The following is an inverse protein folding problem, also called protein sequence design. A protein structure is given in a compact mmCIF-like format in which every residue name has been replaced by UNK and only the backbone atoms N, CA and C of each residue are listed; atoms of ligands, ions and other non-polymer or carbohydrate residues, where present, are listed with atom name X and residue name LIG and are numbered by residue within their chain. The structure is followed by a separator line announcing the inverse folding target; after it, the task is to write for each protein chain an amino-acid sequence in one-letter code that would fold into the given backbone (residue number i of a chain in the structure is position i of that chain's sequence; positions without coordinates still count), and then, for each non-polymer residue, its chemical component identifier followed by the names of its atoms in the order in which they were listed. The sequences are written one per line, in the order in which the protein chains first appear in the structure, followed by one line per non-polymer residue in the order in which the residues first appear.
data_IF_094780123797
#
_entry.id   IF_094780123797
#
_cell.length_a   1.000
_cell.length_b   1.000
_cell.length_c   1.000
_cell.angle_alpha   90.00
_cell.angle_beta   90.00
_cell.angle_gamma   90.00
#
_symmetry.space_group_name_H-M   'P 1'
#
loop_
_entity.id
_entity.type
_entity.pdbx_description
1 polymer ?
#
# COMPACT_ATOMS: atom_id res chain seq x y z
N UNK A 1 14.23 23.06 -9.61
CA UNK A 1 15.05 22.09 -8.85
C UNK A 1 14.54 21.00 -8.50
N UNK A 2 14.59 19.50 -8.14
CA UNK A 2 14.25 18.89 -7.03
C UNK A 2 14.97 18.31 -6.71
N UNK A 3 15.30 18.48 -4.97
CA UNK A 3 16.48 18.63 -4.03
C UNK A 3 15.80 18.27 -2.56
N UNK A 4 16.61 17.39 -1.95
CA UNK A 4 16.50 16.69 -0.62
C UNK A 4 15.51 15.67 -1.02
N UNK A 5 14.88 15.17 0.52
CA UNK A 5 14.57 13.95 0.59
C UNK A 5 12.73 13.99 -0.14
N UNK A 6 12.32 12.66 -0.35
CA UNK A 6 10.75 12.42 -1.21
C UNK A 6 10.70 11.38 -0.44
N UNK A 7 8.97 11.31 -0.14
CA UNK A 7 8.21 10.50 -0.02
C UNK A 7 7.89 9.64 -1.05
N UNK A 8 8.07 8.63 -1.28
CA UNK A 8 7.81 7.57 -2.93
C UNK A 8 6.36 6.83 -2.81
N UNK A 9 5.81 7.52 -1.97
CA UNK A 9 4.17 6.84 -1.69
C UNK A 9 3.34 7.09 -2.98
N UNK A 10 2.46 6.04 -2.80
CA UNK A 10 0.93 6.72 -3.50
C UNK A 10 0.10 8.23 -2.77
N UNK A 11 -0.21 8.77 -2.95
CA UNK A 11 -0.38 10.42 -2.56
C UNK A 11 -2.43 9.67 -1.68
N UNK A 12 -3.05 8.59 -1.92
CA UNK A 12 -3.80 8.12 -1.07
C UNK A 12 -3.52 7.01 -0.39
N UNK A 13 -2.94 7.81 1.02
CA UNK A 13 -2.98 6.29 2.17
C UNK A 13 -3.69 5.39 2.34
N UNK A 14 -3.42 4.53 2.79
CA UNK A 14 -4.35 3.29 3.54
C UNK A 14 -3.88 2.18 4.62
N UNK A 15 -4.93 2.26 5.32
CA UNK A 15 -4.24 1.10 6.30
C UNK A 15 -4.31 -0.26 5.68
N UNK A 16 -3.85 -0.99 6.49
CA UNK A 16 -3.68 -2.56 6.01
C UNK A 16 -4.91 -3.17 5.54
N UNK A 17 -6.25 -2.56 6.53
CA UNK A 17 -7.70 -3.03 6.59
C UNK A 17 -8.40 -3.19 5.08
N UNK A 18 -7.86 -1.39 5.03
CA UNK A 18 -8.67 -1.14 3.94
C UNK A 18 -7.72 -1.83 2.64
N UNK A 19 -6.61 -1.58 2.37
CA UNK A 19 -5.58 -2.33 1.48
C UNK A 19 -6.06 -3.70 1.26
N UNK A 20 -6.30 -4.42 1.99
CA UNK A 20 -6.75 -6.02 2.30
C UNK A 20 -8.27 -6.41 1.75
N UNK A 21 -9.14 -5.29 1.75
CA UNK A 21 -10.25 -5.11 1.17
C UNK A 21 -10.37 -4.88 -0.34
N UNK A 22 -9.65 -3.84 -0.75
CA UNK A 22 -9.02 -3.26 -2.11
C UNK A 22 -8.58 -4.81 -3.03
N UNK A 23 -7.43 -5.17 -2.82
CA UNK A 23 -6.88 -6.88 -3.25
C UNK A 23 -8.11 -7.25 -2.91
N UNK A 24 -8.86 -8.25 -1.96
CA UNK A 24 -10.24 -9.09 -2.24
C UNK A 24 -11.00 -8.97 -3.29
N UNK A 25 -11.37 -7.53 -3.43
CA UNK A 25 -12.45 -7.01 -4.19
C UNK A 25 -11.85 -6.96 -5.18
N UNK A 26 -10.33 -6.62 -6.09
CA UNK A 26 -9.95 -6.86 -7.49
C UNK A 26 -9.68 -8.63 -7.84
N UNK A 27 -8.88 -9.18 -6.47
CA UNK A 27 -8.65 -10.48 -6.83
C UNK A 27 -10.28 -10.98 -6.79
N UNK A 28 -11.50 -10.76 -6.60
CA UNK A 28 -12.83 -11.83 -6.18
C UNK A 28 -12.59 -12.74 -5.06
N UNK A 29 -11.75 -12.37 -4.36
CA UNK A 29 -11.32 -13.28 -3.36
C UNK A 29 -11.61 -12.27 -1.73
N UNK A 30 -12.81 -12.02 -0.92
CA UNK A 30 -12.93 -11.06 -0.05
C UNK A 30 -12.08 -11.66 0.81
N UNK A 31 -11.66 -10.27 1.85
CA UNK A 31 -10.46 -10.34 2.49
C UNK A 31 -11.24 -9.85 4.59
N UNK A 32 -12.04 -11.21 4.80
CA UNK A 32 -12.98 -10.99 5.36
C UNK A 32 -12.65 -10.83 7.04
N UNK A 33 -10.88 -11.82 7.34
CA UNK A 33 -10.88 -12.03 8.96
C UNK A 33 -9.19 -11.53 8.90
N UNK A 34 -8.64 -10.36 9.70
CA UNK A 34 -7.75 -9.80 9.66
C UNK A 34 -6.51 -11.01 10.18
N UNK A 35 -5.00 -10.89 9.43
CA UNK A 35 -4.31 -12.34 10.40
C UNK A 35 -4.05 -11.61 11.76
N UNK A 36 -3.97 -12.22 12.32
CA UNK A 36 -3.21 -11.68 14.26
C UNK A 36 -2.25 -11.50 14.12
N UNK A 37 -1.78 -10.69 14.80
CA UNK A 37 -0.46 -10.03 14.87
C UNK A 37 0.66 -11.14 15.87
N UNK A 38 0.15 -12.21 16.94
CA UNK A 38 1.44 -13.04 16.88
C UNK A 38 1.87 -14.44 15.50
N UNK A 39 0.31 -14.49 15.18
CA UNK A 39 0.74 -15.12 13.36
C UNK A 39 1.99 -14.14 13.03
N UNK A 40 1.41 -13.13 12.75
CA UNK A 40 2.79 -12.21 11.89
C UNK A 40 4.05 -12.89 12.71
N UNK A 41 4.23 -12.18 13.90
CA UNK A 41 5.32 -12.03 14.68
C UNK A 41 6.09 -13.53 14.54
N UNK A 42 5.31 -14.42 14.63
CA UNK A 42 5.95 -16.16 14.57
C UNK A 42 6.33 -16.15 12.85
N UNK A 43 5.99 -15.63 12.26
CA UNK A 43 6.08 -15.98 11.09
C UNK A 43 6.97 -15.07 10.23
N UNK A 44 7.19 -13.90 10.75
CA UNK A 44 8.62 -12.96 10.41
C UNK A 44 9.21 -12.49 11.05
N UNK A 45 9.17 -13.06 12.53
CA UNK A 45 10.14 -12.66 13.66
C UNK A 45 9.82 -10.97 13.71
N UNK A 46 11.15 -10.14 14.16
CA UNK A 46 11.45 -8.90 14.39
C UNK A 46 10.80 -8.26 12.66
N UNK A 47 10.97 -8.51 11.78
CA UNK A 47 10.63 -7.77 10.59
C UNK A 47 8.73 -7.53 10.42
N UNK A 48 8.15 -8.43 11.90
CA UNK A 48 6.64 -8.09 12.00
C UNK A 48 6.52 -6.98 12.34
N UNK A 49 7.32 -5.96 12.80
CA UNK A 49 6.93 -4.93 13.03
C UNK A 49 6.41 -3.84 11.94
N UNK A 50 7.57 -4.28 11.06
CA UNK A 50 7.20 -3.22 9.70
C UNK A 50 5.81 -3.51 9.32
N UNK A 51 5.22 -4.56 9.04
CA UNK A 51 4.14 -5.07 8.88
C UNK A 51 2.47 -4.32 9.46
N UNK A 52 2.92 -4.40 11.39
CA UNK A 52 2.61 -4.31 12.00
C UNK A 52 2.41 -2.94 12.54
N UNK A 53 3.66 -2.05 11.88
CA UNK A 53 3.19 -0.82 12.31
C UNK A 53 3.29 0.03 10.83
N UNK A 54 2.34 0.45 10.72
CA UNK A 54 2.06 1.57 9.45
C UNK A 54 2.72 2.95 9.12
N UNK A 55 3.25 3.22 8.71
CA UNK A 55 3.80 4.64 8.31
C UNK A 55 3.17 5.49 7.01
N UNK A 56 2.01 6.49 8.17
CA UNK A 56 1.51 7.69 7.04
C UNK A 56 2.49 8.52 6.33
N UNK A 57 3.26 8.29 5.04
CA UNK A 57 4.05 8.85 4.46
C UNK A 57 3.38 9.63 2.98
N UNK A 58 3.57 11.16 3.63
CA UNK A 58 2.73 11.65 2.29
C UNK A 58 3.38 12.16 1.10
N UNK A 59 3.34 12.03 -0.11
CA UNK A 59 4.41 12.82 -1.03
C UNK A 59 3.80 13.98 -1.05
N UNK A 60 3.83 14.70 -0.24
CA UNK A 60 4.18 16.16 -0.73
C UNK A 60 4.78 17.07 -1.69
N UNK A 61 6.03 16.90 -1.55
CA UNK A 61 6.68 17.65 -2.52
C UNK A 61 6.92 17.00 -4.07
N UNK A 62 6.57 15.95 -3.72
CA UNK A 62 6.24 15.41 -5.45
C UNK A 62 4.72 15.77 -5.83
N UNK A 63 3.92 16.10 -4.95
CA UNK A 63 2.62 16.71 -5.76
C UNK A 63 2.61 18.46 -6.15
N UNK A 64 4.05 19.17 -4.62
CA UNK A 64 4.04 20.44 -5.26
C UNK A 64 4.80 20.55 -6.21
N UNK A 65 5.71 19.37 -6.58
CA UNK A 65 6.49 20.00 -8.11
C UNK A 65 5.58 19.37 -9.70
N UNK A 66 4.18 18.84 -9.27
CA UNK A 66 3.15 18.88 -10.60
C UNK A 66 3.58 17.00 -10.56
N UNK A 67 4.55 16.38 -9.76
CA UNK A 67 4.38 15.08 -10.56
C UNK A 67 3.05 14.40 -10.47
N UNK A 68 2.84 13.81 -11.60
CA UNK A 68 1.67 12.62 -11.92
C UNK A 68 1.83 11.64 -11.80
N UNK A 69 0.98 10.92 -10.67
CA UNK A 69 0.99 9.57 -10.48
C UNK A 69 0.05 8.79 -11.81
N UNK A 70 0.67 7.76 -12.29
CA UNK A 70 0.40 6.74 -13.47
C UNK A 70 -1.16 5.99 -12.55
N UNK A 71 -0.84 5.95 -11.44
CA UNK A 71 -1.51 4.87 -10.45
C UNK A 71 -1.28 5.68 -8.97
N UNK A 72 -2.76 6.35 -8.92
CA UNK A 72 -3.08 7.54 -7.72
C UNK A 72 -3.78 6.71 -6.51
N UNK A 73 -4.18 5.40 -7.04
CA UNK A 73 -4.70 4.93 -6.30
C UNK A 73 -4.44 3.02 -6.21
N UNK A 74 -4.57 2.56 -5.25
CA UNK A 74 -4.41 0.90 -4.76
C UNK A 74 -4.88 0.19 -5.77
N UNK A 75 -6.41 0.55 -5.96
CA UNK A 75 -7.11 -0.12 -6.80
C UNK A 75 -7.03 0.16 -8.12
N UNK A 76 -6.26 1.04 -8.89
CA UNK A 76 -5.67 1.40 -10.04
C UNK A 76 -4.56 0.34 -10.33
N UNK A 77 -3.62 0.48 -9.50
CA UNK A 77 -2.15 -0.11 -9.73
C UNK A 77 -2.81 -2.11 -9.27
N UNK A 78 -3.44 -2.14 -8.62
CA UNK A 78 -3.59 -3.56 -8.12
C UNK A 78 -4.66 -4.21 -9.72
N UNK A 79 -5.48 -3.65 -10.06
CA UNK A 79 -6.10 -4.45 -11.20
C UNK A 79 -5.04 -4.08 -12.24
N UNK A 80 -4.23 -2.93 -13.13
CA UNK A 80 -3.34 -3.53 -13.70
C UNK A 80 -2.42 -4.46 -13.32
N UNK A 81 -1.56 -4.92 -12.25
CA UNK A 81 -0.98 -5.69 -12.30
C UNK A 81 -1.71 -6.84 -11.97
N UNK A 82 -2.81 -7.29 -11.37
CA UNK A 82 -3.37 -8.23 -11.82
C UNK A 82 -4.07 -8.83 -13.31
N UNK A 83 -4.24 -7.74 -13.95
CA UNK A 83 -4.35 -8.42 -15.57
C UNK A 83 -3.42 -8.86 -15.86
N UNK A 84 -2.13 -8.53 -16.07
CA UNK A 84 -1.14 -8.68 -16.35
C UNK A 84 -0.43 -10.22 -16.52
N UNK A 85 -1.06 -10.73 -15.25
CA UNK A 85 -0.59 -12.39 -14.88
C UNK A 85 -1.53 -12.90 -15.19
N UNK A 86 -2.65 -12.40 -16.18
CA UNK A 86 -3.45 -13.70 -16.89
C UNK A 86 -3.34 -14.07 -18.39
#
# INVERSE_FOLDING_TARGET
NASGPFNLTAPVPLTNREFGQVLGKVMKRPSLLPVPAFALRLLFGEMATILLDGQRAIPHRLQSLGFTFQYDTAEAALTNLLRSNS
#
